data_IF_480998575719
#
_entry.id   IF_480998575719
#
_cell.length_a   1.000
_cell.length_b   1.000
_cell.length_c   1.000
_cell.angle_alpha   90.00
_cell.angle_beta   90.00
_cell.angle_gamma   90.00
#
_symmetry.space_group_name_H-M   'P 1'
#
loop_
_entity.id
_entity.type
_entity.pdbx_description
1 polymer ?
#
# COMPACT_ATOMS: atom_id res chain seq x y z
N UNK A 1 3.03 -0.44 38.72
CA UNK A 1 3.31 1.14 37.59
C UNK A 1 3.16 0.84 36.29
N UNK A 2 1.63 1.33 35.76
CA UNK A 2 0.67 0.94 34.93
C UNK A 2 1.32 1.95 33.75
N UNK A 3 1.88 1.55 33.09
CA UNK A 3 2.59 2.83 31.53
C UNK A 3 0.69 2.43 30.29
N UNK A 4 -0.29 3.32 30.53
CA UNK A 4 -1.39 3.47 29.82
C UNK A 4 -0.83 4.27 28.45
N UNK A 5 -0.21 2.84 27.66
CA UNK A 5 -0.52 4.09 25.94
C UNK A 5 -1.34 4.54 25.53
N UNK A 6 -1.81 5.45 26.03
CA UNK A 6 -2.78 6.78 25.12
C UNK A 6 -2.11 7.13 24.11
N UNK A 7 -2.60 6.69 22.98
CA UNK A 7 -2.21 7.24 21.45
C UNK A 7 -2.76 8.84 21.40
N UNK A 8 -2.01 10.11 22.03
CA UNK A 8 -2.26 11.06 21.87
C UNK A 8 -2.05 11.79 20.11
N UNK A 9 -2.99 11.99 19.93
CA UNK A 9 -3.00 12.62 18.62
C UNK A 9 -2.66 13.71 18.07
N UNK A 10 -2.49 14.61 19.24
CA UNK A 10 -1.97 15.76 19.36
C UNK A 10 -0.58 16.42 19.17
N UNK A 11 -0.32 16.68 18.15
CA UNK A 11 0.69 17.18 17.29
C UNK A 11 1.52 16.78 16.30
N UNK A 12 0.92 15.67 15.42
CA UNK A 12 1.42 15.28 14.51
C UNK A 12 0.58 15.92 12.98
N UNK A 13 0.28 17.35 12.79
CA UNK A 13 -0.27 17.88 11.95
C UNK A 13 1.21 18.34 10.96
N UNK A 14 1.55 18.01 10.20
CA UNK A 14 3.12 18.40 9.73
C UNK A 14 2.45 19.96 9.09
N UNK A 15 3.27 20.79 9.20
CA UNK A 15 3.22 22.18 9.67
C UNK A 15 2.90 22.66 8.01
N UNK A 16 3.12 21.98 7.03
CA UNK A 16 2.89 22.31 5.47
C UNK A 16 2.49 21.48 4.31
N UNK A 17 2.29 20.47 4.80
CA UNK A 17 1.34 19.69 3.56
C UNK A 17 -0.18 20.41 3.91
N UNK A 18 -0.21 20.42 3.26
CA UNK A 18 -2.08 21.19 3.33
C UNK A 18 -2.78 20.13 1.94
N UNK A 19 -3.29 19.18 2.63
CA UNK A 19 -4.46 17.74 1.52
C UNK A 19 -5.76 18.29 1.94
N UNK A 20 -6.17 18.65 0.30
CA UNK A 20 -7.48 18.74 0.32
C UNK A 20 -8.62 17.68 0.17
N UNK A 21 -7.78 17.04 -0.66
CA UNK A 21 -8.10 15.54 -1.13
C UNK A 21 -7.12 14.73 -0.91
N UNK A 22 -7.18 13.55 -0.47
CA UNK A 22 -6.29 12.38 -0.73
C UNK A 22 -7.24 11.31 -1.70
N UNK A 23 -6.18 11.09 -2.52
CA UNK A 23 -6.66 9.53 -3.12
C UNK A 23 -5.87 8.57 -3.12
N UNK A 24 -6.40 7.29 -2.75
CA UNK A 24 -5.03 6.00 -2.87
C UNK A 24 -5.68 5.03 -3.24
N UNK A 25 -4.72 4.44 -4.42
CA UNK A 25 -4.92 3.59 -5.43
C UNK A 25 -3.83 2.02 -4.62
N UNK A 26 -4.13 1.09 -5.18
CA UNK A 26 -3.47 0.06 -4.26
C UNK A 26 -4.24 -1.70 -3.96
N UNK A 27 -3.67 -2.70 -3.32
CA UNK A 27 -4.29 -3.98 -3.45
C UNK A 27 -4.49 -3.84 -1.86
N UNK A 28 -4.57 -4.86 -1.35
CA UNK A 28 -5.04 -5.38 0.18
C UNK A 28 -4.37 -4.80 1.23
N UNK A 29 -3.29 -4.38 1.21
CA UNK A 29 -1.95 -3.24 2.42
C UNK A 29 -3.01 -1.59 1.98
N UNK A 30 -3.89 -1.56 1.31
CA UNK A 30 -4.38 -0.13 0.80
C UNK A 30 -5.75 0.03 1.07
N UNK A 31 -6.47 -1.50 0.79
CA UNK A 31 -8.07 -1.54 1.01
C UNK A 31 -8.49 -1.15 2.44
N UNK A 32 -9.41 0.00 2.65
CA UNK A 32 -9.80 -0.07 4.16
C UNK A 32 -12.03 -0.61 4.08
N UNK A 33 -11.87 -1.40 3.86
CA UNK A 33 -13.04 -2.38 3.41
C UNK A 33 -14.10 -1.77 3.44
N UNK A 34 -14.55 -0.30 2.85
CA UNK A 34 -15.85 0.22 3.13
C UNK A 34 -16.54 0.01 1.38
N UNK A 35 -17.31 -0.56 1.55
CA UNK A 35 -18.16 -0.72 0.51
C UNK A 35 -19.58 -0.47 0.29
N UNK A 36 -19.96 0.90 1.77
CA UNK A 36 -21.12 1.31 1.30
C UNK A 36 -20.59 2.72 1.59
N UNK A 37 -20.68 3.56 0.63
CA UNK A 37 -20.98 5.34 1.13
C UNK A 37 -20.62 5.76 -0.71
N UNK A 38 -20.53 7.25 -0.40
CA UNK A 38 -20.24 8.37 -1.43
C UNK A 38 -18.93 8.03 -2.18
N UNK A 39 -17.80 7.76 -1.34
CA UNK A 39 -16.60 7.47 -2.18
C UNK A 39 -16.12 5.43 -1.83
N UNK A 40 -16.94 4.82 -1.15
CA UNK A 40 -16.79 3.51 -1.07
C UNK A 40 -16.11 2.57 -2.07
N UNK A 41 -14.98 1.87 -2.13
CA UNK A 41 -14.71 0.67 -3.21
C UNK A 41 -13.99 0.01 -3.09
N UNK A 42 -13.77 -0.03 -1.06
CA UNK A 42 -13.28 -1.60 -1.00
C UNK A 42 -14.08 -2.59 -0.55
N UNK A 43 -13.11 -3.80 -0.76
CA UNK A 43 -13.95 -5.29 -0.05
C UNK A 43 -13.81 -5.39 1.04
N UNK A 44 -12.65 -5.73 1.36
CA UNK A 44 -11.98 -5.77 2.86
C UNK A 44 -10.70 -5.52 3.47
N UNK A 45 -10.66 -5.13 4.74
CA UNK A 45 -9.51 -4.53 5.21
C UNK A 45 -8.83 -5.57 6.26
N UNK A 46 -8.37 -5.66 5.34
CA UNK A 46 -7.07 -7.29 5.47
C UNK A 46 -5.85 -6.68 6.75
N UNK A 47 -6.53 -5.91 8.14
CA UNK A 47 -5.77 -5.66 8.78
C UNK A 47 -6.83 -5.77 9.95
N UNK A 48 -5.94 -6.08 11.26
CA UNK A 48 -7.16 -6.08 12.63
C UNK A 48 -7.31 -4.36 13.13
N UNK A 49 -7.22 -3.69 11.93
CA UNK A 49 -7.01 -1.72 12.73
C UNK A 49 -6.97 -1.34 11.38
N UNK A 50 -7.35 0.00 11.30
CA UNK A 50 -6.97 0.72 10.40
C UNK A 50 -5.63 0.58 9.73
N UNK A 51 -5.95 0.59 7.93
CA UNK A 51 -4.76 0.58 7.54
C UNK A 51 -3.91 1.96 7.13
N UNK A 52 -2.52 1.87 6.15
CA UNK A 52 -1.98 3.40 6.41
C UNK A 52 -2.50 4.46 5.53
N UNK A 53 -3.46 4.02 4.91
CA UNK A 53 -4.24 5.56 4.20
C UNK A 53 -4.74 6.16 5.13
N UNK A 54 -5.57 5.59 5.87
CA UNK A 54 -6.82 5.67 7.25
C UNK A 54 -5.81 6.46 7.99
N UNK A 55 -4.56 6.10 8.03
CA UNK A 55 -3.94 6.73 9.34
C UNK A 55 -3.62 8.06 8.75
N UNK A 56 -2.89 8.22 7.39
CA UNK A 56 -2.41 9.28 7.08
C UNK A 56 -3.37 10.48 6.93
N UNK A 57 -4.77 9.47 6.45
CA UNK A 57 -5.56 10.71 6.33
C UNK A 57 -6.37 11.15 7.71
N UNK A 58 -5.92 10.91 8.77
CA UNK A 58 -6.17 11.57 9.75
C UNK A 58 -5.07 12.40 10.27
N UNK A 59 -3.92 12.28 10.16
CA UNK A 59 -2.39 12.86 10.58
C UNK A 59 -2.52 14.15 9.72
N UNK A 60 -3.06 13.89 8.56
CA UNK A 60 -2.96 14.95 7.22
C UNK A 60 -4.45 15.73 7.61
N UNK A 61 -5.07 15.22 8.18
CA UNK A 61 -6.45 16.09 8.33
C UNK A 61 -7.23 16.56 7.11
N UNK A 62 -7.01 15.26 6.36
CA UNK A 62 -7.80 15.84 4.80
C UNK A 62 -9.22 16.61 4.67
N UNK A 63 -9.62 17.06 3.56
CA UNK A 63 -11.12 17.22 3.78
C UNK A 63 -12.13 16.38 3.34
N UNK A 64 -11.10 15.71 2.33
CA UNK A 64 -11.75 14.22 1.54
C UNK A 64 -10.93 13.13 1.14
N UNK A 65 -11.18 12.24 1.79
CA UNK A 65 -10.54 10.92 1.59
C UNK A 65 -11.44 9.70 0.32
N UNK A 66 -10.73 9.74 -0.39
CA UNK A 66 -11.08 8.26 -1.50
C UNK A 66 -9.93 7.25 -1.47
N UNK A 67 -10.76 6.40 -1.18
CA UNK A 67 -9.64 5.03 -1.68
C UNK A 67 -10.82 3.92 -2.58
N UNK A 68 -9.66 4.29 -3.95
CA UNK A 68 -9.60 2.98 -5.06
C UNK A 68 -9.46 1.46 -4.59
N UNK A 69 -8.82 1.48 -3.47
CA UNK A 69 -7.73 -0.35 -3.51
C UNK A 69 -8.88 -1.10 -3.22
N UNK A 70 -8.49 -1.80 -3.87
CA UNK A 70 -9.21 -3.28 -3.81
C UNK A 70 -8.56 -4.21 -3.45
N UNK A 71 -8.41 -5.25 -2.41
CA UNK A 71 -8.28 -6.60 -2.12
C UNK A 71 -7.98 -7.31 -3.29
N UNK A 72 -7.28 -8.12 -3.56
CA UNK A 72 -6.71 -8.78 -4.63
C UNK A 72 -6.70 -8.09 -6.03
N UNK A 73 -6.42 -7.16 -6.33
CA UNK A 73 -6.22 -6.33 -7.19
C UNK A 73 -4.93 -6.55 -7.93
N UNK A 74 -4.64 -6.91 -9.01
CA UNK A 74 -3.37 -6.90 -9.86
C UNK A 74 -3.12 -5.12 -10.44
N UNK A 75 -1.74 -5.75 -11.30
CA UNK A 75 -1.48 -4.09 -11.83
C UNK A 75 -2.23 -4.14 -12.99
N UNK A 76 -3.06 -4.75 -13.60
CA UNK A 76 -3.69 -4.68 -14.76
C UNK A 76 -5.14 -4.02 -14.34
N UNK A 77 -6.43 -4.34 -15.16
CA UNK A 77 -7.80 -4.28 -15.02
C UNK A 77 -8.14 -5.08 -14.55
N UNK A 78 -7.37 -6.40 -14.20
CA UNK A 78 -7.71 -7.89 -13.12
C UNK A 78 -7.75 -7.18 -11.83
N UNK A 79 -8.76 -8.60 -11.36
CA UNK A 79 -8.44 -8.74 -10.04
C UNK A 79 -8.26 -10.20 -10.06
N UNK A 80 -7.37 -11.20 -8.54
CA UNK A 80 -7.43 -12.70 -8.22
C UNK A 80 -8.47 -13.60 -8.87
N UNK A 81 -9.40 -12.69 -8.35
CA UNK A 81 -10.63 -13.43 -8.13
C UNK A 81 -11.95 -13.03 -9.20
N UNK A 82 -11.66 -11.87 -10.40
CA UNK A 82 -12.51 -12.15 -11.59
C UNK A 82 -11.98 -11.09 -12.20
N UNK A 83 -12.57 -10.77 -13.38
CA UNK A 83 -11.68 -9.95 -14.76
C UNK A 83 -11.93 -8.67 -15.14
N UNK A 84 -11.97 -7.58 -15.61
CA UNK A 84 -12.25 -6.65 -16.20
C UNK A 84 -12.48 -5.41 -15.24
N UNK A 85 -12.10 -5.41 -14.30
CA UNK A 85 -11.92 -4.67 -12.97
C UNK A 85 -11.58 -4.34 -11.42
N UNK A 86 -11.60 -3.53 -10.85
CA UNK A 86 -10.69 -3.97 -9.69
C UNK A 86 -9.23 -3.53 -9.49
N UNK A 87 -8.74 -4.35 -10.73
CA UNK A 87 -7.24 -3.82 -11.05
C UNK A 87 -6.56 -2.64 -10.74
N UNK A 88 -5.31 -2.18 -10.78
CA UNK A 88 -5.01 -1.19 -10.44
C UNK A 88 -4.68 0.06 -11.55
N UNK A 89 -4.65 -0.21 -12.77
CA UNK A 89 -4.98 0.16 -13.95
C UNK A 89 -6.65 0.76 -14.17
N UNK A 90 -7.50 -0.20 -13.85
CA UNK A 90 -9.28 -0.08 -13.60
C UNK A 90 -9.50 0.74 -12.82
N UNK A 91 -8.73 1.05 -11.75
CA UNK A 91 -8.94 2.12 -10.22
C UNK A 91 -8.26 3.51 -10.55
N UNK A 92 -7.43 3.68 -11.41
CA UNK A 92 -6.66 4.72 -11.71
C UNK A 92 -7.63 5.79 -13.32
N UNK A 93 -7.93 4.62 -13.69
CA UNK A 93 -9.00 4.95 -15.42
C UNK A 93 -10.24 5.77 -14.71
N UNK A 94 -10.53 4.64 -14.15
CA UNK A 94 -11.86 5.17 -13.31
C UNK A 94 -11.80 6.02 -12.37
N UNK A 95 -11.16 6.38 -11.71
CA UNK A 95 -10.68 7.96 -11.12
C UNK A 95 -10.64 9.11 -11.73
N UNK A 96 -9.95 8.93 -12.90
CA UNK A 96 -9.36 10.41 -13.96
C UNK A 96 -10.91 10.29 -14.82
N UNK A 97 -11.86 9.21 -15.06
CA UNK A 97 -13.50 9.55 -15.33
C UNK A 97 -14.02 10.73 -15.00
N UNK A 98 -13.72 10.83 -13.08
CA UNK A 98 -14.61 11.47 -12.21
C UNK A 98 -14.32 12.88 -12.10
N UNK A 99 -13.08 13.63 -13.53
CA UNK A 99 -12.46 14.61 -13.16
C UNK A 99 -12.12 15.09 -11.54
N UNK A 100 -10.55 14.87 -11.57
CA UNK A 100 -9.79 14.83 -10.55
C UNK A 100 -9.61 15.72 -9.57
N UNK A 101 -9.52 16.26 -8.51
CA UNK A 101 -9.94 17.56 -8.10
C UNK A 101 -8.08 18.42 -7.97
N UNK A 102 -8.16 19.44 -8.01
CA UNK A 102 -7.07 20.45 -7.94
C UNK A 102 -6.47 20.36 -6.50
N UNK A 103 -5.49 20.24 -6.40
CA UNK A 103 -4.81 20.42 -5.42
C UNK A 103 -4.77 18.99 -4.66
N UNK A 104 -5.06 17.84 -5.02
CA UNK A 104 -4.82 16.33 -4.44
C UNK A 104 -3.54 16.04 -3.93
N UNK A 105 -3.21 15.49 -3.21
CA UNK A 105 -2.56 14.18 -2.93
C UNK A 105 -3.09 13.23 -3.39
N UNK A 106 -2.38 12.84 -4.46
CA UNK A 106 -2.58 11.42 -4.71
C UNK A 106 -1.76 9.97 -4.69
N UNK A 107 -1.72 9.35 -3.97
CA UNK A 107 -0.79 7.96 -3.72
C UNK A 107 -1.13 6.83 -4.50
N UNK A 108 -0.37 6.73 -5.21
CA UNK A 108 -0.68 4.69 -5.64
C UNK A 108 0.87 3.99 -5.06
N UNK A 109 -0.30 3.22 -4.17
CA UNK A 109 0.80 1.75 -3.92
C UNK A 109 0.43 1.00 -5.23
N UNK A 110 2.29 0.24 -6.00
CA UNK A 110 1.76 0.02 -6.95
C UNK A 110 1.65 -1.27 -7.17
N UNK A 111 1.18 -2.33 -6.31
CA UNK A 111 0.58 -3.48 -6.43
C UNK A 111 1.16 -4.60 -7.13
N UNK A 112 1.17 -5.47 -7.58
CA UNK A 112 1.85 -6.45 -8.57
C UNK A 112 2.51 -7.55 -8.44
N UNK A 113 1.81 -7.84 -6.23
CA UNK A 113 2.90 -9.02 -5.86
C UNK A 113 1.57 -10.53 -6.67
N UNK A 114 0.79 -10.16 -6.65
CA UNK A 114 -0.24 -11.26 -7.06
C UNK A 114 -0.15 -11.73 -8.59
N UNK A 115 0.54 -10.93 -9.13
CA UNK A 115 0.68 -10.72 -10.84
C UNK A 115 1.62 -12.28 -10.67
N UNK A 116 3.07 -11.76 -9.84
CA UNK A 116 4.07 -12.93 -9.31
C UNK A 116 3.82 -14.23 -8.74
N UNK A 117 2.27 -14.26 -8.20
CA UNK A 117 2.06 -15.42 -7.71
C UNK A 117 0.93 -16.37 -8.91
N UNK A 118 0.80 -15.43 -9.47
CA UNK A 118 -0.44 -15.81 -10.49
C UNK A 118 -0.26 -16.20 -12.37
N UNK A 119 1.38 -15.65 -12.71
CA UNK A 119 1.64 -15.69 -14.00
C UNK A 119 1.92 -16.82 -14.66
N UNK A 120 2.33 -16.87 -15.56
CA UNK A 120 2.86 -18.14 -16.64
C UNK A 120 4.38 -18.54 -16.33
N UNK A 121 5.32 -17.28 -16.31
CA UNK A 121 6.41 -17.60 -16.60
C UNK A 121 6.99 -16.37 -15.87
N UNK A 122 7.89 -16.24 -14.66
CA UNK A 122 8.86 -14.87 -14.28
C UNK A 122 9.30 -13.92 -14.91
N UNK A 123 9.62 -13.76 -15.77
CA UNK A 123 10.11 -12.68 -17.01
C UNK A 123 8.98 -11.86 -17.92
N UNK A 124 7.83 -12.84 -18.50
CA UNK A 124 6.62 -12.09 -18.60
C UNK A 124 5.80 -11.53 -17.45
N UNK A 125 5.61 -12.13 -16.51
CA UNK A 125 5.06 -11.12 -15.32
C UNK A 125 5.64 -9.99 -14.62
N UNK A 126 7.00 -10.25 -14.43
CA UNK A 126 7.98 -9.26 -14.41
C UNK A 126 7.39 -8.21 -15.29
N UNK A 127 7.90 -8.25 -16.94
CA UNK A 127 7.72 -7.12 -17.91
C UNK A 127 6.33 -6.68 -17.90
N UNK A 128 5.47 -7.48 -17.48
CA UNK A 128 3.51 -6.90 -17.28
C UNK A 128 3.49 -5.58 -16.45
N UNK A 129 3.91 -6.14 -15.19
CA UNK A 129 3.96 -5.14 -13.91
C UNK A 129 4.46 -4.31 -13.55
N UNK A 130 5.95 -4.14 -14.80
CA UNK A 130 6.38 -2.65 -14.66
C UNK A 130 5.72 -2.27 -16.14
N UNK A 131 5.44 -2.49 -17.01
CA UNK A 131 4.55 -1.79 -18.35
C UNK A 131 3.34 -1.24 -17.35
N UNK A 132 2.37 -1.86 -16.90
CA UNK A 132 1.17 -1.70 -16.37
C UNK A 132 1.79 -0.78 -15.31
N UNK A 133 2.46 -0.55 -14.28
CA UNK A 133 3.20 0.48 -13.35
C UNK A 133 3.03 1.70 -14.43
N UNK A 134 4.33 1.75 -15.35
CA UNK A 134 4.68 2.88 -15.75
C UNK A 134 3.11 3.21 -16.28
N UNK A 135 2.57 2.43 -17.25
CA UNK A 135 1.44 3.17 -17.62
C UNK A 135 0.30 3.76 -16.70
N UNK A 136 0.31 3.45 -15.69
CA UNK A 136 -0.44 3.93 -14.44
C UNK A 136 -0.08 5.04 -13.75
N UNK A 137 1.36 5.61 -13.83
CA UNK A 137 1.84 6.87 -13.74
C UNK A 137 1.67 7.70 -14.86
N UNK A 138 1.85 7.34 -15.96
CA UNK A 138 1.78 8.21 -17.31
C UNK A 138 0.49 9.30 -17.12
N UNK A 139 -0.33 8.23 -16.96
CA UNK A 139 -1.94 8.03 -16.67
C UNK A 139 -2.43 9.43 -16.04
N UNK A 140 -1.68 8.72 -14.45
CA UNK A 140 -1.92 10.22 -13.20
C UNK A 140 -0.99 11.27 -13.50
N UNK A 141 0.09 11.27 -14.37
CA UNK A 141 0.71 12.37 -14.83
C UNK A 141 0.15 13.50 -15.30
N UNK A 142 -1.34 13.28 -16.01
CA UNK A 142 -2.36 13.73 -16.89
C UNK A 142 -2.92 15.27 -15.82
N UNK A 143 -3.12 14.47 -14.08
CA UNK A 143 -3.60 15.31 -13.52
C UNK A 143 -1.95 16.50 -13.26
N UNK A 144 -2.48 17.48 -13.32
CA UNK A 144 -1.62 18.67 -13.85
C UNK A 144 -1.09 19.73 -12.73
N UNK A 145 -2.22 19.57 -10.78
CA UNK A 145 -2.34 20.34 -10.15
C UNK A 145 -2.45 19.24 -8.82
N UNK A 146 -0.59 19.39 -8.25
CA UNK A 146 -1.21 18.29 -7.12
C UNK A 146 -0.29 17.45 -6.71
N UNK A 147 0.17 16.71 -5.92
CA UNK A 147 0.78 15.84 -5.44
C UNK A 147 1.02 14.03 -5.65
N UNK A 148 1.65 13.71 -6.57
CA UNK A 148 1.94 12.21 -6.93
C UNK A 148 2.71 11.67 -5.60
N UNK A 149 2.38 10.53 -5.25
CA UNK A 149 3.37 9.76 -4.47
C UNK A 149 3.14 7.80 -5.00
N UNK A 150 4.08 7.86 -5.48
CA UNK A 150 4.50 6.24 -5.99
C UNK A 150 5.14 5.33 -5.00
N UNK A 151 4.41 4.53 -4.57
CA UNK A 151 4.88 3.53 -3.66
C UNK A 151 5.34 2.49 -4.51
N UNK A 152 6.57 1.89 -4.24
CA UNK A 152 7.19 0.85 -4.56
C UNK A 152 6.41 -0.97 -4.03
N UNK A 153 6.54 -1.50 -4.69
CA UNK A 153 6.14 -2.92 -4.30
C UNK A 153 7.12 -3.47 -2.62
N UNK A 154 6.08 -3.75 -2.22
CA UNK A 154 6.36 -4.64 -0.52
C UNK A 154 6.88 -6.10 -0.83
N UNK A 155 8.00 -6.70 -0.47
CA UNK A 155 8.52 -7.78 -0.90
C UNK A 155 7.64 -8.78 0.31
N UNK A 156 7.08 -9.81 0.32
CA UNK A 156 6.06 -10.75 0.51
C UNK A 156 6.67 -12.24 1.00
N UNK A 157 8.21 -12.10 0.71
CA UNK A 157 8.78 -13.43 0.73
C UNK A 157 9.15 -13.70 2.33
N UNK A 158 9.07 -12.73 3.31
CA UNK A 158 8.75 -13.44 4.51
C UNK A 158 7.56 -13.21 5.20
N UNK A 159 6.74 -13.29 4.51
CA UNK A 159 5.20 -13.38 5.00
C UNK A 159 4.94 -14.45 6.01
N UNK A 160 4.51 -14.90 6.63
CA UNK A 160 3.86 -16.45 7.59
C UNK A 160 3.81 -17.17 6.19
N UNK A 161 2.26 -16.85 5.16
CA UNK A 161 2.29 -17.71 4.20
C UNK A 161 2.72 -18.02 2.94
N UNK A 162 4.44 -17.33 2.82
CA UNK A 162 5.03 -17.97 1.92
C UNK A 162 5.52 -19.27 2.56
N UNK A 163 6.09 -19.58 3.70
CA UNK A 163 6.71 -20.86 4.63
C UNK A 163 5.83 -21.29 4.84
N UNK A 164 4.14 -21.52 4.74
CA UNK A 164 3.59 -22.53 4.62
C UNK A 164 3.28 -23.20 3.66
N UNK A 165 3.80 -22.69 2.56
CA UNK A 165 3.49 -22.91 1.28
C UNK A 165 4.75 -24.28 0.47
N UNK A 166 4.16 -25.28 -0.04
CA UNK A 166 5.38 -26.54 -0.45
C UNK A 166 6.75 -25.56 -1.43
N UNK A 167 7.65 -26.35 -1.26
CA UNK A 167 8.57 -25.17 -2.13
C UNK A 167 9.05 -23.41 -1.30
N UNK A 168 8.59 -23.40 -0.15
CA UNK A 168 8.30 -22.12 0.77
C UNK A 168 10.12 -21.51 0.10
N UNK A 169 10.91 -22.14 0.29
CA UNK A 169 12.54 -21.43 0.09
C UNK A 169 12.67 -21.10 -1.71
N UNK A 170 12.49 -21.75 -2.45
CA UNK A 170 12.35 -21.72 -3.70
C UNK A 170 11.52 -20.15 -4.03
N UNK A 171 10.12 -20.69 -3.33
CA UNK A 171 9.12 -19.10 -3.34
C UNK A 171 9.56 -18.05 -2.99
N UNK A 172 10.22 -18.00 -1.96
CA UNK A 172 10.83 -16.76 -1.54
C UNK A 172 12.13 -16.19 -1.92
N UNK A 173 12.52 -16.85 -2.03
CA UNK A 173 14.13 -16.47 -3.42
C UNK A 173 13.38 -15.91 -4.25
N UNK A 174 12.53 -16.19 -5.06
CA UNK A 174 11.38 -16.03 -6.19
C UNK A 174 10.83 -14.75 -6.42
N UNK A 175 10.30 -14.69 -5.38
CA UNK A 175 9.43 -13.91 -5.04
C UNK A 175 10.47 -12.11 -4.58
N UNK A 176 11.32 -12.54 -3.55
CA UNK A 176 12.43 -11.45 -3.19
C UNK A 176 13.33 -11.07 -4.46
N UNK A 177 13.89 -11.98 -5.23
CA UNK A 177 14.20 -11.47 -7.00
C UNK A 177 13.34 -10.62 -7.52
N UNK A 178 12.51 -11.30 -8.09
CA UNK A 178 10.81 -10.39 -8.88
C UNK A 178 10.56 -8.92 -8.12
N UNK A 179 10.42 -8.56 -6.75
CA UNK A 179 9.97 -7.76 -6.47
C UNK A 179 11.37 -7.08 -6.29
N UNK A 180 12.55 -7.23 -5.98
CA UNK A 180 13.80 -6.11 -5.84
C UNK A 180 13.87 -5.57 -7.03
N UNK A 181 14.79 -6.50 -8.21
CA UNK A 181 14.78 -6.27 -9.55
C UNK A 181 13.31 -5.47 -9.88
N UNK A 182 12.37 -5.67 -9.93
CA UNK A 182 11.01 -4.96 -10.23
C UNK A 182 10.71 -3.56 -9.84
N UNK A 183 11.48 -3.28 -8.22
CA UNK A 183 11.77 -1.87 -7.45
C UNK A 183 12.91 -1.02 -8.54
N UNK A 184 13.75 -1.68 -8.27
CA UNK A 184 15.19 -1.31 -8.98
C UNK A 184 14.82 -0.19 -10.28
N UNK A 185 14.15 -0.69 -11.27
CA UNK A 185 13.75 -0.76 -12.40
C UNK A 185 12.89 0.35 -12.43
N UNK A 186 11.83 0.35 -11.34
CA UNK A 186 10.64 1.21 -11.38
C UNK A 186 11.29 2.38 -10.89
N UNK A 187 12.43 2.50 -9.68
CA UNK A 187 13.13 3.78 -9.50
C UNK A 187 14.24 4.18 -11.03
N UNK A 188 14.62 3.99 -11.51
CA UNK A 188 15.49 4.01 -12.21
C UNK A 188 14.18 4.90 -13.51
N UNK A 189 13.09 4.26 -13.78
CA UNK A 189 12.24 4.54 -14.87
C UNK A 189 11.61 6.03 -14.39
N UNK A 190 11.42 6.00 -13.26
CA UNK A 190 10.76 7.84 -12.61
C UNK A 190 11.77 8.80 -12.07
N UNK A 191 13.24 8.22 -11.94
CA UNK A 191 14.23 9.09 -11.62
C UNK A 191 14.36 9.69 -13.04
N UNK A 192 14.20 9.31 -14.26
CA UNK A 192 14.54 9.72 -15.50
C UNK A 192 13.19 10.99 -15.69
N UNK A 193 12.06 10.83 -14.93
CA UNK A 193 10.99 11.53 -15.23
C UNK A 193 10.14 12.05 -14.33
N UNK A 194 11.24 12.53 -13.55
CA UNK A 194 10.79 13.56 -12.48
C UNK A 194 10.20 14.85 -12.69
N UNK A 195 9.04 15.14 -12.83
CA UNK A 195 8.41 16.30 -13.09
C UNK A 195 8.42 17.10 -11.53
N UNK A 196 8.60 18.70 -12.61
CA UNK A 196 7.96 19.58 -11.39
C UNK A 196 6.47 19.72 -11.52
N UNK A 197 5.83 19.48 -12.21
CA UNK A 197 3.91 19.34 -12.14
C UNK A 197 3.45 18.43 -13.29
N UNK A 198 2.64 17.68 -12.70
CA UNK A 198 2.68 17.50 -10.99
C UNK A 198 4.23 16.95 -10.57
N UNK A 199 4.06 17.37 -8.95
CA UNK A 199 5.40 16.85 -8.15
C UNK A 199 4.68 15.00 -7.64
N UNK A 200 5.84 14.75 -8.48
CA UNK A 200 6.13 12.90 -8.14
C UNK A 200 6.82 12.54 -7.06
N UNK A 201 6.66 12.19 -6.40
CA UNK A 201 7.66 11.46 -5.17
C UNK A 201 7.56 10.01 -5.20
N UNK A 202 8.63 9.10 -4.76
CA UNK A 202 9.17 7.85 -4.68
C UNK A 202 9.42 8.00 -3.58
N UNK A 203 8.14 6.64 -2.75
CA UNK A 203 8.48 6.03 -1.55
C UNK A 203 8.73 4.86 -1.15
N UNK A 204 9.70 4.35 -0.55
CA UNK A 204 10.04 2.85 -0.81
C UNK A 204 9.17 2.19 0.36
N UNK A 205 8.33 1.81 0.22
CA UNK A 205 6.83 1.50 1.04
C UNK A 205 7.46 -0.10 1.39
N UNK A 206 8.37 -0.66 0.56
CA UNK A 206 9.42 -2.47 1.31
C UNK A 206 9.97 -1.84 2.03
N UNK A 207 11.02 -0.87 2.10
CA UNK A 207 11.67 -0.49 3.31
C UNK A 207 10.66 -0.12 4.79
N UNK A 208 9.94 0.86 4.36
CA UNK A 208 8.80 1.25 5.39
C UNK A 208 8.38 -0.02 6.12
N UNK A 209 7.99 -0.65 5.50
CA UNK A 209 7.18 -2.00 5.49
C UNK A 209 8.41 -3.08 6.98
N UNK A 210 9.42 -3.33 5.87
CA UNK A 210 10.64 -3.90 6.40
C UNK A 210 10.90 -3.48 8.07
N UNK A 211 11.42 -1.99 8.09
CA UNK A 211 11.33 -1.59 9.12
C UNK A 211 10.80 -1.50 9.93
N UNK A 212 9.00 -1.42 9.68
CA UNK A 212 8.51 -1.02 10.98
C UNK A 212 7.61 -3.19 11.44
N UNK A 213 8.14 -3.99 10.52
CA UNK A 213 7.91 -5.46 11.09
C UNK A 213 9.29 -5.61 11.97
N UNK A 214 10.26 -5.56 11.63
CA UNK A 214 11.12 -5.11 12.44
C UNK A 214 11.30 -5.23 14.36
N UNK A 215 10.48 -3.97 14.28
CA UNK A 215 10.36 -3.30 15.91
C UNK A 215 9.31 -4.38 16.45
N UNK A 216 8.36 -5.13 15.68
CA UNK A 216 7.56 -5.63 16.70
C UNK A 216 8.18 -7.05 16.56
N UNK A 217 7.70 -7.48 18.19
CA UNK A 217 7.98 -8.78 18.76
C UNK A 217 7.67 -10.03 18.26
N UNK A 218 6.18 -10.21 17.32
CA UNK A 218 6.39 -11.50 17.25
C UNK A 218 5.77 -11.33 15.46
N UNK A 219 6.68 -12.19 14.37
CA UNK A 219 6.40 -12.34 13.37
C UNK A 219 5.56 -13.29 12.73
N UNK A 220 5.31 -14.49 14.18
CA UNK A 220 4.25 -15.10 13.17
C UNK A 220 2.93 -14.31 12.88
N UNK A 221 2.02 -15.16 12.60
CA UNK A 221 0.81 -15.07 11.94
C UNK A 221 -0.25 -14.71 13.33
N UNK A 222 -0.98 -13.30 13.40
CA UNK A 222 -1.85 -13.65 14.47
C UNK A 222 -3.17 -14.35 14.10
N UNK A 223 -3.58 -14.90 15.25
CA UNK A 223 -4.70 -16.30 14.85
C UNK A 223 -5.71 -15.90 15.96
N UNK A 224 -6.85 -16.21 15.54
CA UNK A 224 -7.90 -15.52 16.27
C UNK A 224 -8.08 -17.03 17.37
N UNK A 225 -7.64 -18.25 17.15
CA UNK A 225 -8.09 -19.53 17.65
C UNK A 225 -6.82 -19.68 19.12
N UNK A 226 -6.59 -18.57 19.88
CA UNK A 226 -5.95 -19.16 21.20
C UNK A 226 -6.92 -18.57 22.41
N UNK A 227 -7.41 -19.76 23.15
CA UNK A 227 -8.37 -19.43 24.17
C UNK A 227 -7.69 -18.40 25.25
N UNK A 228 -6.42 -17.61 25.30
CA UNK A 228 -6.02 -17.02 25.94
C UNK A 228 -5.63 -15.76 25.61
N UNK A 229 -5.91 -15.47 24.22
CA UNK A 229 -5.40 -13.86 23.95
C UNK A 229 -6.30 -12.88 24.34
N UNK A 230 -5.35 -11.75 25.44
CA UNK A 230 -5.91 -10.56 25.43
C UNK A 230 -5.93 -9.40 24.12
N UNK A 231 -6.72 -8.39 24.49
CA UNK A 231 -7.00 -7.56 23.21
C UNK A 231 -5.12 -6.66 23.12
N UNK A 232 -4.46 -7.20 24.30
CA UNK A 232 -2.75 -5.78 24.02
C UNK A 232 -2.35 -7.07 23.29
N UNK A 233 -2.56 -8.17 23.63
CA UNK A 233 -0.86 -8.75 22.86
C UNK A 233 -1.10 -8.77 21.56
N UNK A 234 -2.61 -8.32 20.86
CA UNK A 234 -2.58 -8.75 19.20
C UNK A 234 -2.09 -6.86 18.94
N UNK A 235 -1.74 -6.63 19.58
CA UNK A 235 -0.40 -5.36 19.44
C UNK A 235 1.13 -5.94 19.19
N UNK A 236 1.21 -6.78 19.79
CA UNK A 236 3.08 -7.40 19.59
C UNK A 236 2.89 -8.27 17.95
N UNK A 237 2.12 -8.03 17.22
CA UNK A 237 2.26 -9.44 15.81
C UNK A 237 2.89 -8.35 14.59
N UNK A 238 3.63 -8.50 14.01
CA UNK A 238 3.41 -8.03 12.91
C UNK A 238 3.16 -7.80 11.81
N UNK A 239 2.01 -9.30 11.78
CA UNK A 239 1.21 -9.83 10.64
C UNK A 239 -0.44 -9.74 11.47
N UNK A 240 -1.63 -9.38 10.48
CA UNK A 240 -2.83 -9.79 11.18
C UNK A 240 -2.80 -11.24 10.77
N UNK A 241 -3.01 -11.58 9.70
CA UNK A 241 -3.02 -12.71 8.99
C UNK A 241 -1.75 -13.87 8.37
N UNK A 242 -1.96 -14.51 7.46
CA UNK A 242 -0.45 -15.02 6.72
C UNK A 242 0.21 -13.88 5.64
N UNK A 243 -0.29 -13.15 5.34
CA UNK A 243 0.09 -12.04 4.29
C UNK A 243 0.18 -10.82 4.89
N UNK A 244 -0.70 -10.57 5.38
CA UNK A 244 -1.33 -8.93 5.40
C UNK A 244 -0.56 -8.33 6.87
N UNK A 245 0.06 -6.90 7.22
CA UNK A 245 0.90 -6.26 8.02
C UNK A 245 -0.80 -6.37 9.41
N UNK A 246 0.09 -6.31 10.37
CA UNK A 246 -0.71 -5.58 11.46
C UNK A 246 -1.02 -4.39 11.51
N UNK A 247 -2.16 -3.48 12.03
CA UNK A 247 -2.71 -2.24 11.98
C UNK A 247 -1.15 -1.18 12.39
N UNK A 248 -0.22 -2.15 13.53
CA UNK A 248 0.89 -0.98 13.98
C UNK A 248 1.77 -0.50 12.82
N UNK A 249 1.98 -1.84 12.05
CA UNK A 249 2.76 -1.60 10.67
C UNK A 249 2.32 -0.17 9.75
N UNK A 250 0.83 -0.85 9.55
CA UNK A 250 0.31 0.15 8.99
C UNK A 250 0.37 1.90 9.57
N UNK A 251 0.10 1.84 10.86
CA UNK A 251 0.20 3.05 11.69
C UNK A 251 1.99 3.56 11.58
N UNK A 252 2.56 2.73 11.43
CA UNK A 252 4.28 3.29 11.13
C UNK A 252 4.66 3.90 9.39
N UNK A 253 4.30 2.81 9.14
CA UNK A 253 3.89 3.30 7.54
C UNK A 253 3.65 4.64 7.34
N UNK A 254 2.50 4.91 7.97
CA UNK A 254 1.75 6.86 7.91
C UNK A 254 2.74 7.87 8.10
N UNK A 255 2.89 7.31 9.22
CA UNK A 255 4.31 8.06 10.12
C UNK A 255 5.20 8.69 9.08
N UNK A 256 5.95 6.81 8.59
CA UNK A 256 6.90 7.69 7.98
C UNK A 256 6.58 8.16 6.41
N UNK A 257 5.71 8.10 6.00
CA UNK A 257 4.94 8.53 4.94
C UNK A 257 4.71 10.20 5.11
N UNK A 258 4.36 10.64 6.43
CA UNK A 258 4.21 12.02 7.12
C UNK A 258 5.46 12.68 6.56
N UNK A 259 6.59 12.01 7.35
CA UNK A 259 7.86 12.49 6.83
C UNK A 259 7.97 13.05 5.39
N UNK A 260 8.09 12.14 4.98
CA UNK A 260 8.64 12.05 3.31
C UNK A 260 7.96 13.52 2.74
N UNK A 261 6.50 13.16 3.10
CA UNK A 261 5.84 14.38 2.60
C UNK A 261 5.95 16.03 3.14
N UNK A 262 6.72 15.73 4.03
CA UNK A 262 7.33 17.38 4.93
C UNK A 262 8.71 17.71 3.82
N UNK A 263 9.86 16.07 3.67
CA UNK A 263 10.42 16.73 3.08
C UNK A 263 10.77 16.46 2.09
N UNK A 264 9.41 16.20 0.87
CA UNK A 264 9.92 16.45 -0.69
C UNK A 264 9.49 17.88 -0.84
#
# INVERSE_FOLDING_TARGET
LSSSYNFRYDNLQPHTVQCTTLTVFGDSLTDDGIEVGENANGFNRNSNGPVWAEYLNKLLGCEKYINYAHSGAKSDHDNVYFTGWSGILWQIETYLTTNPSVRSLIILQSGGVLDFLSGATEAEDQAKVIENIEKAIEKLSTVTDGTIIVMNIMDPSLAPGVRTMDQSEDLAEKLSHLVSTTNAKLWNSLYENVRDRPRIGLFDLNAAVLDSMKRMNKTTPFTHHRDQLTTRQVYSYAYHDLWNPSTFVHYNIALKLVNFLEDL
#
